data_IF_616437796090
#
_entry.id   IF_616437796090
#
_cell.length_a   1.000
_cell.length_b   1.000
_cell.length_c   1.000
_cell.angle_alpha   90.00
_cell.angle_beta   90.00
_cell.angle_gamma   90.00
#
_symmetry.space_group_name_H-M   'P 1'
#
loop_
_entity.id
_entity.type
_entity.pdbx_description
1 polymer ?
#
# COMPACT_ATOMS: atom_id res chain seq x y z
N UNK A 1 -6.97 8.73 -12.11
CA UNK A 1 -6.83 7.40 -11.46
C UNK A 1 -5.81 7.85 -10.35
N UNK A 2 -6.56 6.82 -9.16
CA UNK A 2 -6.14 6.84 -7.73
C UNK A 2 -5.32 5.55 -7.52
N UNK A 3 -4.28 5.26 -6.87
CA UNK A 3 -3.57 4.43 -6.63
C UNK A 3 -2.84 4.62 -5.19
N UNK A 4 -3.81 3.57 -4.21
CA UNK A 4 -3.94 2.97 -2.87
C UNK A 4 -2.46 2.24 -3.02
N UNK A 5 -1.17 3.15 -2.51
CA UNK A 5 0.08 1.86 -2.30
C UNK A 5 -0.22 1.52 -0.43
N UNK A 6 0.73 0.61 -0.38
CA UNK A 6 0.10 -1.03 0.60
C UNK A 6 1.49 -1.32 1.19
N UNK A 7 1.85 -0.76 2.34
CA UNK A 7 3.32 -1.02 2.89
C UNK A 7 2.77 -2.25 4.65
N UNK A 8 2.66 -3.29 4.72
CA UNK A 8 2.18 -4.33 5.82
C UNK A 8 3.59 -4.21 7.16
N UNK A 9 3.49 -3.92 8.22
CA UNK A 9 3.96 -3.71 8.98
C UNK A 9 3.81 -4.71 9.97
N UNK A 10 4.20 -5.47 10.75
CA UNK A 10 3.56 -6.75 11.86
C UNK A 10 2.50 -7.14 11.55
N UNK A 11 1.15 -6.18 12.62
CA UNK A 11 -0.07 -6.38 12.12
C UNK A 11 -1.06 -5.29 11.82
N UNK A 12 0.15 -3.82 10.79
CA UNK A 12 -0.95 -2.86 10.52
C UNK A 12 -0.71 -2.57 8.77
N UNK A 13 -1.53 -2.30 8.28
CA UNK A 13 -1.02 -1.75 6.84
C UNK A 13 -1.40 -0.70 6.89
N UNK A 14 -0.33 0.00 6.54
CA UNK A 14 0.30 1.76 5.84
C UNK A 14 -0.31 1.85 4.62
N UNK A 15 -1.52 3.19 4.79
CA UNK A 15 -1.94 3.39 3.36
C UNK A 15 -2.10 4.46 3.03
N UNK A 16 -1.54 4.74 2.06
CA UNK A 16 -1.01 5.77 0.97
C UNK A 16 -2.06 5.91 -0.47
N UNK A 17 -2.71 7.01 -0.36
CA UNK A 17 -2.88 7.16 -2.00
C UNK A 17 -2.68 8.38 -2.80
N UNK A 18 -1.81 7.79 -3.85
CA UNK A 18 -1.51 8.81 -4.68
C UNK A 18 -2.22 9.28 -6.20
N UNK A 19 -2.05 10.20 -6.73
CA UNK A 19 -2.86 10.49 -7.98
C UNK A 19 -1.86 11.11 -8.66
N UNK A 20 -1.87 10.97 -10.24
CA UNK A 20 -0.75 11.34 -11.47
C UNK A 20 -0.91 13.19 -10.89
N UNK A 21 -0.22 13.95 -11.04
CA UNK A 21 0.43 15.13 -11.29
C UNK A 21 1.77 15.79 -11.82
N UNK A 22 1.49 16.72 -12.81
CA UNK A 22 2.84 17.01 -13.81
C UNK A 22 4.16 16.89 -13.45
N UNK A 23 5.06 15.88 -13.45
CA UNK A 23 6.20 15.23 -13.18
C UNK A 23 6.16 14.40 -11.58
N UNK A 24 5.26 14.20 -11.06
CA UNK A 24 4.96 13.83 -9.87
C UNK A 24 3.57 13.12 -9.09
N UNK A 25 4.13 12.08 -8.06
CA UNK A 25 2.83 11.40 -7.79
C UNK A 25 2.38 12.72 -6.54
N UNK A 26 1.67 13.02 -6.54
CA UNK A 26 0.85 14.00 -5.67
C UNK A 26 0.08 13.03 -4.25
N UNK A 27 -0.02 13.43 -3.28
CA UNK A 27 -0.06 12.58 -2.30
C UNK A 27 -1.96 13.88 -1.99
N UNK A 28 -3.09 12.38 -1.84
CA UNK A 28 -4.11 13.08 -1.41
C UNK A 28 -4.25 12.36 0.12
N UNK A 29 -4.47 13.20 0.49
CA UNK A 29 -5.03 13.40 2.26
C UNK A 29 -6.73 12.50 2.64
N UNK A 30 -5.77 11.34 3.40
CA UNK A 30 -6.96 10.91 3.45
C UNK A 30 -6.90 10.75 5.55
N UNK A 31 -7.93 10.65 5.98
CA UNK A 31 -7.54 10.60 7.70
C UNK A 31 -7.38 9.35 8.06
N UNK A 32 -7.22 8.17 6.99
CA UNK A 32 -7.39 6.76 7.54
C UNK A 32 -5.87 6.99 6.89
N UNK A 33 -5.30 6.42 8.00
CA UNK A 33 -3.13 6.30 6.87
C UNK A 33 -2.96 4.43 7.68
N UNK A 34 -3.68 4.22 8.32
CA UNK A 34 -3.53 2.58 9.36
C UNK A 34 -4.76 2.03 9.21
N UNK A 35 -4.81 0.77 8.77
CA UNK A 35 -5.89 -0.22 9.27
C UNK A 35 -5.11 -1.22 9.79
N UNK A 36 -5.59 -1.44 11.15
CA UNK A 36 -5.06 -2.38 11.90
C UNK A 36 -5.60 -4.09 11.83
N UNK A 37 -5.07 -5.43 12.15
CA UNK A 37 -5.62 -6.83 12.44
C UNK A 37 -5.39 -6.85 14.13
N UNK A 38 -6.26 -6.80 14.74
CA UNK A 38 -6.43 -6.87 16.07
C UNK A 38 -5.32 -8.23 16.30
N UNK A 39 -6.42 -9.38 16.00
CA UNK A 39 -6.09 -10.96 15.99
C UNK A 39 -6.03 -11.27 14.63
N UNK A 40 -4.89 -11.77 14.26
CA UNK A 40 -4.79 -12.50 13.09
C UNK A 40 -4.88 -14.50 13.66
N UNK A 41 -5.90 -14.63 14.49
CA UNK A 41 -5.73 -15.98 14.49
C UNK A 41 -7.40 -16.01 14.68
N UNK A 42 -7.90 -15.15 14.69
CA UNK A 42 -9.43 -14.62 15.17
C UNK A 42 -10.08 -14.64 13.92
N UNK A 43 -11.12 -15.22 13.19
CA UNK A 43 -12.09 -15.14 11.87
C UNK A 43 -12.93 -13.86 11.97
N UNK A 44 -13.35 -13.31 13.31
CA UNK A 44 -13.96 -12.22 13.38
C UNK A 44 -13.52 -10.72 13.21
N UNK A 45 -12.15 -11.00 13.96
CA UNK A 45 -11.02 -9.85 13.55
C UNK A 45 -10.52 -9.59 12.52
N UNK A 46 -10.32 -10.18 11.56
CA UNK A 46 -10.23 -10.73 10.08
C UNK A 46 -11.47 -9.89 9.46
N UNK A 47 -12.54 -10.40 9.50
CA UNK A 47 -13.59 -9.91 9.04
C UNK A 47 -13.50 -8.74 9.18
N UNK A 48 -13.64 -8.42 10.36
CA UNK A 48 -13.70 -6.84 10.73
C UNK A 48 -12.50 -5.81 9.99
N UNK A 49 -11.39 -6.42 9.79
CA UNK A 49 -10.28 -5.92 9.24
C UNK A 49 -10.97 -5.69 7.07
N UNK A 50 -10.99 -6.89 7.01
CA UNK A 50 -11.56 -7.13 5.59
C UNK A 50 -12.43 -5.92 5.05
N UNK A 51 -13.95 -6.13 6.07
CA UNK A 51 -14.88 -4.61 6.16
C UNK A 51 -14.29 -3.33 5.95
N UNK A 52 -13.53 -3.13 7.01
CA UNK A 52 -12.71 -1.63 7.27
C UNK A 52 -11.97 -1.36 5.29
N UNK A 53 -10.76 -2.39 5.26
CA UNK A 53 -10.33 -2.71 4.06
C UNK A 53 -11.75 -2.21 2.53
N UNK A 54 -12.59 -2.91 2.67
CA UNK A 54 -13.67 -2.55 1.56
C UNK A 54 -14.71 -1.54 1.55
N UNK A 55 -14.64 -0.80 2.70
CA UNK A 55 -15.23 0.74 2.68
C UNK A 55 -14.09 1.25 2.75
N UNK A 56 -12.79 1.16 2.70
CA UNK A 56 -11.81 2.68 2.67
C UNK A 56 -11.34 2.54 1.03
N UNK A 57 -11.34 1.19 0.61
CA UNK A 57 -10.83 1.22 -0.85
C UNK A 57 -11.93 1.99 -1.70
N UNK A 58 -13.49 1.70 -1.20
CA UNK A 58 -14.73 2.21 -1.86
C UNK A 58 -14.51 4.00 -1.70
N UNK A 59 -14.76 3.82 -0.44
CA UNK A 59 -14.90 5.93 0.12
C UNK A 59 -13.72 6.72 -0.87
N UNK A 60 -12.61 5.92 -0.79
CA UNK A 60 -11.74 6.87 -1.49
C UNK A 60 -11.53 6.68 -2.87
N UNK A 61 -12.06 6.05 -3.93
CA UNK A 61 -12.40 5.51 -5.27
C UNK A 61 -11.33 5.05 -5.81
N UNK A 62 -10.52 4.18 -5.25
CA UNK A 62 -9.48 3.65 -5.57
C UNK A 62 -9.06 2.75 -6.52
N UNK A 63 -8.59 3.00 -7.71
CA UNK A 63 -8.87 2.04 -9.30
C UNK A 63 -7.38 0.94 -9.42
N UNK A 64 -6.57 1.44 -7.91
CA UNK A 64 -5.28 0.11 -8.15
C UNK A 64 -4.77 0.13 -6.88
N UNK A 65 -4.80 -0.77 -5.93
CA UNK A 65 -3.93 -0.93 -4.81
C UNK A 65 -2.42 -1.79 -5.15
N UNK A 66 -1.55 -0.81 -4.51
CA UNK A 66 0.26 -1.71 -4.90
C UNK A 66 0.64 -2.15 -3.67
N UNK A 67 0.88 -3.37 -3.61
CA UNK A 67 1.26 -3.27 -1.77
C UNK A 67 3.14 -3.81 -2.15
N UNK A 68 3.94 -3.55 -1.07
CA UNK A 68 5.00 -3.82 -1.07
C UNK A 68 5.17 -5.45 -0.59
N UNK A 69 5.51 -6.51 -1.75
CA UNK A 69 6.32 -7.43 -0.91
C UNK A 69 6.81 -7.99 0.15
N UNK A 70 6.32 -8.64 0.84
CA UNK A 70 7.31 -9.02 2.34
C UNK A 70 8.16 -10.44 1.59
N UNK A 71 9.41 -10.27 2.40
CA UNK A 71 10.54 -12.06 2.22
C UNK A 71 9.78 -12.63 2.81
N UNK A 72 9.15 -13.99 1.61
CA UNK A 72 9.01 -15.10 1.84
C UNK A 72 10.67 -16.30 2.34
N UNK A 73 10.54 -17.13 3.77
CA UNK A 73 11.22 -18.25 3.68
C UNK A 73 12.11 -17.85 5.25
N UNK A 74 12.90 -18.20 5.91
CA UNK A 74 13.42 -18.40 7.43
C UNK A 74 13.50 -17.48 8.19
N UNK A 75 13.93 -16.40 7.29
CA UNK A 75 13.75 -14.92 8.30
C UNK A 75 12.50 -14.06 7.49
N UNK A 76 11.84 -15.04 6.85
CA UNK A 76 10.48 -14.24 6.10
C UNK A 76 9.53 -13.77 7.00
N UNK A 77 8.53 -13.06 6.92
CA UNK A 77 7.42 -12.21 7.38
C UNK A 77 6.51 -13.10 8.06
N UNK A 78 5.63 -12.33 8.68
CA UNK A 78 4.94 -13.07 9.84
C UNK A 78 3.70 -13.68 8.82
N UNK A 79 3.29 -14.57 9.32
CA UNK A 79 1.83 -15.73 9.24
C UNK A 79 0.86 -14.67 8.87
N UNK A 80 0.45 -13.35 9.81
CA UNK A 80 0.12 -12.68 9.94
C UNK A 80 -0.26 -11.29 8.94
N UNK A 81 1.16 -11.10 8.17
CA UNK A 81 1.32 -10.06 7.35
C UNK A 81 0.87 -10.52 5.90
N UNK A 82 1.12 -11.98 5.81
CA UNK A 82 0.55 -12.68 3.94
C UNK A 82 -1.50 -12.70 4.79
N UNK A 83 -1.58 -12.74 5.76
CA UNK A 83 -3.15 -12.76 5.95
C UNK A 83 -3.80 -11.23 5.58
N UNK A 84 -2.93 -10.43 5.69
CA UNK A 84 -3.30 -8.48 5.91
C UNK A 84 -3.31 -8.97 4.05
N UNK A 85 -2.12 -9.02 3.49
CA UNK A 85 -2.24 -9.15 2.32
C UNK A 85 -3.09 -9.82 1.24
N UNK A 86 -3.48 -10.62 1.64
CA UNK A 86 -4.87 -11.99 0.90
C UNK A 86 -6.32 -10.70 1.57
N UNK A 87 -6.21 -10.18 2.42
CA UNK A 87 -7.37 -9.28 2.49
C UNK A 87 -7.31 -8.10 1.73
N UNK A 88 -6.56 -7.72 1.15
CA UNK A 88 -6.18 -6.41 0.13
C UNK A 88 -6.70 -7.24 -1.27
N UNK A 89 -6.14 -8.30 -1.48
CA UNK A 89 -6.66 -9.35 -2.88
C UNK A 89 -7.85 -9.62 -2.51
N UNK A 90 -8.44 -9.87 -1.92
CA UNK A 90 -9.72 -10.41 -1.68
C UNK A 90 -10.99 -9.16 -1.99
N UNK A 91 -10.25 -7.69 -1.46
CA UNK A 91 -11.27 -6.36 -0.80
C UNK A 91 -11.14 -5.65 -2.79
N UNK A 92 -10.17 -6.17 -3.20
CA UNK A 92 -9.87 -5.64 -4.88
C UNK A 92 -9.64 -5.97 -6.15
N UNK A 93 -10.27 -5.54 -7.41
CA UNK A 93 -9.62 -6.61 -8.23
C UNK A 93 -8.63 -6.28 -9.03
N UNK A 94 -7.88 -5.12 -8.74
CA UNK A 94 -6.66 -4.80 -9.46
C UNK A 94 -6.09 -4.79 -8.11
N UNK A 95 -5.09 -5.65 -7.54
CA UNK A 95 -4.01 -5.55 -6.64
C UNK A 95 -2.74 -6.04 -7.72
N UNK A 96 -1.78 -5.31 -7.58
CA UNK A 96 -0.01 -5.23 -7.85
C UNK A 96 0.62 -5.74 -6.58
N UNK A 97 1.65 -6.95 -6.76
CA UNK A 97 2.63 -6.68 -5.80
C UNK A 97 3.33 -6.32 -6.55
N UNK A 98 4.77 -5.89 -5.30
CA UNK A 98 5.69 -5.30 -5.73
C UNK A 98 7.20 -5.46 -5.11
N UNK A 99 8.21 -6.07 -5.66
CA UNK A 99 9.29 -6.22 -5.31
C UNK A 99 10.04 -5.36 -4.52
N UNK A 100 10.17 -5.43 -3.53
CA UNK A 100 11.21 -4.13 -2.18
C UNK A 100 12.42 -3.56 -3.09
N UNK A 101 12.60 -5.10 -4.12
CA UNK A 101 14.49 -4.51 -5.01
C UNK A 101 14.12 -3.61 -5.99
N UNK A 102 12.33 -3.89 -6.29
CA UNK A 102 12.26 -3.15 -7.89
C UNK A 102 11.93 -1.85 -7.30
N UNK A 103 11.20 -1.17 -5.53
CA UNK A 103 10.79 0.26 -5.63
C UNK A 103 12.23 0.76 -5.18
N UNK A 104 13.09 -0.12 -4.40
CA UNK A 104 14.42 0.59 -4.04
C UNK A 104 15.63 0.86 -5.78
N UNK A 105 15.35 0.12 -6.35
CA UNK A 105 16.20 0.75 -8.01
C UNK A 105 15.49 2.10 -8.36
N UNK A 106 13.84 1.95 -8.25
CA UNK A 106 12.63 2.68 -8.75
C UNK A 106 13.05 4.44 -8.14
N UNK A 107 13.37 4.15 -6.49
CA UNK A 107 13.61 5.62 -5.56
C UNK A 107 14.79 6.10 -5.88
N UNK A 108 16.22 5.33 -6.65
CA UNK A 108 17.49 5.92 -7.15
C UNK A 108 17.03 6.49 -8.17
N UNK A 109 15.77 6.38 -9.44
CA UNK A 109 15.73 7.42 -10.27
C UNK A 109 14.38 8.40 -10.28
N UNK A 110 13.52 7.78 -9.56
CA UNK A 110 12.65 9.17 -8.82
C UNK A 110 13.65 10.40 -8.33
N UNK A 111 14.05 10.94 -8.75
CA UNK A 111 14.34 12.49 -8.34
C UNK A 111 13.61 13.17 -7.61
N UNK A 112 12.37 13.37 -8.01
CA UNK A 112 11.18 14.11 -7.13
C UNK A 112 10.80 13.76 -5.89
N UNK A 113 11.28 12.49 -5.77
CA UNK A 113 11.37 11.90 -4.26
C UNK A 113 9.74 11.66 -3.62
N UNK A 114 9.52 11.49 -1.93
CA UNK A 114 8.37 12.02 -1.30
C UNK A 114 8.35 12.95 -1.17
N UNK A 115 7.06 13.54 -1.45
CA UNK A 115 6.60 14.71 -0.98
C UNK A 115 7.05 15.63 0.85
N UNK A 116 7.58 16.80 0.43
CA UNK A 116 7.52 17.34 1.87
C UNK A 116 6.33 17.21 3.30
N UNK A 117 6.68 16.68 4.33
CA UNK A 117 5.13 16.59 4.82
C UNK A 117 5.08 15.03 4.83
N UNK A 118 5.51 14.28 3.89
CA UNK A 118 4.82 12.71 4.26
C UNK A 118 5.71 12.08 5.77
N UNK A 119 5.23 11.23 6.60
CA UNK A 119 5.47 10.63 7.37
C UNK A 119 6.57 9.54 6.93
N UNK A 120 7.52 9.79 8.03
CA UNK A 120 8.50 8.45 7.67
C UNK A 120 8.23 7.02 7.42
N UNK A 121 6.91 6.90 8.27
CA UNK A 121 6.58 5.45 8.47
C UNK A 121 5.59 5.43 7.06
N UNK A 122 5.05 6.16 6.31
CA UNK A 122 4.07 5.91 4.96
C UNK A 122 5.46 6.18 3.25
N UNK A 123 6.46 6.14 3.77
CA UNK A 123 7.29 6.01 2.49
C UNK A 123 7.32 5.34 1.54
N UNK A 124 7.23 4.02 2.45
CA UNK A 124 7.08 2.61 1.59
C UNK A 124 5.96 2.12 1.09
N UNK A 125 5.01 2.66 1.15
CA UNK A 125 3.49 3.02 0.89
C UNK A 125 3.52 3.53 -0.44
N UNK A 126 3.72 5.20 -0.55
CA UNK A 126 4.04 5.98 -1.11
C UNK A 126 4.61 5.62 -1.98
N UNK A 127 5.87 5.40 -2.03
CA UNK A 127 7.13 4.62 -3.17
C UNK A 127 5.87 3.62 -4.21
N UNK A 128 5.30 2.82 -2.94
CA UNK A 128 4.61 1.42 -4.32
C UNK A 128 3.54 2.06 -5.16
N UNK A 129 2.48 3.11 -5.08
CA UNK A 129 2.01 3.82 -5.30
C UNK A 129 2.68 4.66 -6.73
N UNK A 130 3.65 5.21 -6.30
CA UNK A 130 4.06 6.30 -7.30
C UNK A 130 5.05 5.58 -8.24
N UNK A 131 5.73 4.76 -7.94
CA UNK A 131 6.01 3.25 -8.80
C UNK A 131 4.98 3.07 -9.81
N UNK A 132 4.23 2.87 -9.38
CA UNK A 132 2.78 2.13 -10.39
C UNK A 132 2.34 3.63 -11.73
N UNK A 133 1.91 4.65 -11.03
CA UNK A 133 2.04 5.84 -11.96
C UNK A 133 3.22 5.72 -12.91
N UNK A 134 4.47 5.62 -11.97
CA UNK A 134 5.50 5.90 -13.14
C UNK A 134 5.79 4.99 -14.15
N UNK A 135 5.28 3.90 -14.00
CA UNK A 135 5.42 2.50 -15.11
C UNK A 135 3.65 2.79 -16.00
N UNK A 136 3.03 3.38 -15.82
CA UNK A 136 2.05 3.59 -16.42
C UNK A 136 2.37 4.84 -17.09
N UNK A 137 3.44 5.84 -16.96
CA UNK A 137 3.58 6.73 -17.96
C UNK A 137 3.02 7.98 -17.25
N UNK A 138 2.54 7.82 -16.08
CA UNK A 138 1.65 9.27 -15.57
C UNK A 138 2.22 10.12 -14.41
N UNK A 139 3.55 9.88 -14.44
CA UNK A 139 4.46 11.30 -13.61
C UNK A 139 5.54 11.89 -14.94
#
# INVERSE_FOLDING_TARGET
MRVCGVDIKSKEAIVVICEPSSGAANVVEASTKRIKLDDGADGPALKSMKMAIDSYLHEQNIDVVVIKERATGAMGASGVTFKIEALFQMSHNDVVLVHGNTLRKFTKKNVAGAPAGLNAYQKDAFTSAAWLLNEKGLL
#
